data_IF_277200428794
#
_entry.id   IF_277200428794
#
_cell.length_a   1.000
_cell.length_b   1.000
_cell.length_c   1.000
_cell.angle_alpha   90.00
_cell.angle_beta   90.00
_cell.angle_gamma   90.00
#
_symmetry.space_group_name_H-M   'P 1'
#
loop_
_entity.id
_entity.type
_entity.pdbx_description
1 polymer ?
#
# COMPACT_ATOMS: atom_id res chain seq x y z
N UNK A 1 -23.53 9.65 4.27
CA UNK A 1 -24.69 10.63 4.15
C UNK A 1 -24.79 10.68 2.56
N UNK A 2 -23.84 11.21 2.15
CA UNK A 2 -23.27 11.73 0.72
C UNK A 2 -23.83 11.14 -0.08
N UNK A 3 -23.86 9.74 -0.67
CA UNK A 3 -24.31 8.67 -1.69
C UNK A 3 -26.03 8.99 -1.77
N UNK A 4 -26.48 8.58 -0.25
CA UNK A 4 -27.54 8.09 -0.22
C UNK A 4 -28.25 9.43 -0.12
N UNK A 5 -27.87 10.66 0.60
CA UNK A 5 -28.50 12.29 0.40
C UNK A 5 -28.76 12.35 -0.82
N UNK A 6 -27.69 12.30 -1.94
CA UNK A 6 -27.81 12.71 -3.18
C UNK A 6 -28.38 12.42 -4.12
N UNK A 7 -28.95 10.95 -4.00
CA UNK A 7 -30.10 10.30 -4.53
C UNK A 7 -31.62 10.59 -3.72
N UNK A 8 -31.65 10.85 -2.42
CA UNK A 8 -32.95 10.90 -2.22
C UNK A 8 -33.62 12.99 -2.41
N UNK A 9 -32.33 13.69 -2.62
CA UNK A 9 -32.21 14.99 -3.05
C UNK A 9 -32.96 15.43 -4.31
N UNK A 10 -32.63 14.29 -5.31
CA UNK A 10 -32.62 14.49 -6.87
C UNK A 10 -34.15 13.64 -6.83
N UNK A 11 -34.63 12.88 -5.30
CA UNK A 11 -36.34 12.01 -6.78
C UNK A 11 -37.53 13.24 -6.31
N UNK A 12 -38.12 13.35 -7.19
CA UNK A 12 -39.34 14.48 -6.83
C UNK A 12 -40.63 13.77 -6.33
N UNK A 13 -40.23 12.60 -5.95
CA UNK A 13 -41.63 11.93 -5.08
C UNK A 13 -41.40 12.14 -3.31
N UNK A 14 -39.59 12.34 -3.37
CA UNK A 14 -39.34 13.06 -1.85
C UNK A 14 -39.67 14.38 -1.75
N UNK A 15 -39.59 15.61 -2.63
CA UNK A 15 -40.42 16.90 -2.52
C UNK A 15 -41.50 16.49 -2.19
N UNK A 16 -42.61 15.87 -3.51
CA UNK A 16 -43.77 15.18 -3.05
C UNK A 16 -44.18 14.87 -1.35
N UNK A 17 -43.41 14.11 -0.88
CA UNK A 17 -43.34 13.99 0.29
C UNK A 17 -43.24 15.14 1.13
N UNK A 18 -42.12 15.87 1.05
CA UNK A 18 -42.26 17.07 1.86
C UNK A 18 -43.15 18.54 2.07
N UNK A 19 -43.74 18.40 0.55
CA UNK A 19 -45.01 19.09 0.20
C UNK A 19 -46.17 18.84 1.24
N UNK A 20 -46.72 17.56 1.15
CA UNK A 20 -47.79 16.88 1.73
C UNK A 20 -46.86 16.76 3.26
N UNK A 21 -45.94 16.63 3.88
CA UNK A 21 -45.64 16.72 5.39
C UNK A 21 -45.73 18.16 5.92
N UNK A 22 -45.88 19.35 4.76
CA UNK A 22 -45.96 20.71 5.47
C UNK A 22 -47.96 20.83 5.75
N UNK A 23 -48.47 20.61 4.51
CA UNK A 23 -49.99 19.81 5.17
C UNK A 23 -50.20 19.03 6.20
N UNK A 24 -49.76 17.72 7.04
CA UNK A 24 -49.41 17.16 7.67
C UNK A 24 -49.49 17.85 9.01
N UNK A 25 -48.52 18.49 8.68
CA UNK A 25 -48.08 19.49 10.02
C UNK A 25 -48.81 20.40 10.52
N UNK A 26 -50.10 20.97 10.41
CA UNK A 26 -51.03 21.67 10.45
C UNK A 26 -51.96 21.04 11.43
N UNK A 27 -52.43 19.37 11.29
CA UNK A 27 -53.00 18.49 11.44
C UNK A 27 -52.71 17.68 12.87
N UNK A 28 -51.96 18.17 12.75
CA UNK A 28 -51.32 17.26 13.60
C UNK A 28 -50.89 18.64 14.78
N UNK A 29 -51.08 19.62 14.83
CA UNK A 29 -51.14 20.69 15.93
C UNK A 29 -52.03 20.65 16.42
N UNK A 30 -53.19 20.70 15.62
CA UNK A 30 -54.52 20.89 15.91
C UNK A 30 -55.18 19.77 16.29
N UNK A 31 -54.58 18.42 16.03
CA UNK A 31 -55.74 17.18 16.68
C UNK A 31 -55.29 17.11 18.13
N UNK A 32 -56.43 16.17 18.37
CA UNK A 32 -56.70 16.35 19.89
C UNK A 32 -56.58 14.95 20.10
N UNK A 33 -55.95 14.66 20.86
CA UNK A 33 -55.57 13.23 22.02
C UNK A 33 -56.98 12.96 22.61
N UNK A 34 -57.23 11.64 22.90
CA UNK A 34 -58.82 10.64 23.59
C UNK A 34 -59.02 11.32 24.43
N UNK A 35 -57.66 12.27 25.48
CA UNK A 35 -58.01 13.48 26.66
C UNK A 35 -58.09 14.95 26.56
N UNK A 36 -58.16 14.97 25.09
CA UNK A 36 -58.35 16.14 24.93
C UNK A 36 -57.07 17.47 24.40
N UNK A 37 -56.31 16.69 24.55
CA UNK A 37 -55.02 17.45 24.43
C UNK A 37 -54.17 17.62 23.09
N UNK A 38 -53.68 19.19 22.89
CA UNK A 38 -53.13 18.96 21.51
C UNK A 38 -51.99 19.57 21.87
N UNK A 39 -51.29 19.96 20.35
CA UNK A 39 -49.87 20.67 20.59
C UNK A 39 -50.15 22.12 20.21
N UNK A 40 -51.26 22.35 19.62
CA UNK A 40 -51.62 23.94 20.53
C UNK A 40 -52.02 24.63 21.64
N UNK A 41 -52.83 23.40 22.40
CA UNK A 41 -53.21 23.59 23.15
C UNK A 41 -52.07 23.54 24.54
N UNK A 42 -50.86 22.60 24.38
CA UNK A 42 -49.53 23.12 24.91
C UNK A 42 -48.76 24.29 24.69
N UNK A 43 -48.84 24.80 23.51
CA UNK A 43 -48.53 25.91 22.83
C UNK A 43 -48.95 26.81 23.61
N UNK A 44 -50.04 27.26 24.21
CA UNK A 44 -51.57 28.02 24.88
C UNK A 44 -50.59 28.32 26.20
N UNK A 45 -50.86 26.91 26.90
CA UNK A 45 -50.73 26.62 28.26
C UNK A 45 -48.93 26.98 28.32
N UNK A 46 -48.16 27.13 27.99
CA UNK A 46 -46.92 27.34 27.87
C UNK A 46 -46.70 29.18 27.66
N UNK A 47 -47.37 29.45 27.11
CA UNK A 47 -47.42 30.74 27.02
C UNK A 47 -48.04 31.71 27.41
N UNK A 48 -49.06 31.18 28.38
CA UNK A 48 -49.53 31.73 29.62
C UNK A 48 -48.53 31.71 31.01
N UNK A 49 -47.71 30.50 30.69
CA UNK A 49 -47.19 30.78 32.10
C UNK A 49 -45.70 31.44 31.62
N UNK A 50 -45.60 31.72 30.41
CA UNK A 50 -44.38 32.76 29.79
C UNK A 50 -44.93 34.32 29.90
N UNK A 51 -46.41 34.34 30.33
CA UNK A 51 -46.48 35.68 29.82
C UNK A 51 -46.30 36.92 31.09
N UNK A 52 -45.60 36.58 32.61
CA UNK A 52 -45.27 37.19 33.69
C UNK A 52 -43.79 37.98 32.89
N UNK A 53 -43.05 37.06 32.33
CA UNK A 53 -41.97 37.15 31.49
C UNK A 53 -41.67 38.23 30.13
N UNK A 54 -42.52 38.42 29.50
CA UNK A 54 -43.21 39.01 28.03
C UNK A 54 -42.54 38.35 26.89
N UNK A 55 -42.29 36.74 26.98
CA UNK A 55 -41.89 35.95 26.07
C UNK A 55 -42.70 35.81 25.38
N UNK A 56 -42.54 35.10 24.54
CA UNK A 56 -43.57 33.70 23.77
C UNK A 56 -43.27 32.80 23.38
N UNK A 57 -43.52 31.43 23.65
CA UNK A 57 -43.15 30.45 23.13
C UNK A 57 -44.11 29.80 21.80
N UNK A 58 -43.18 29.42 20.19
CA UNK A 58 -43.63 28.45 19.45
C UNK A 58 -42.96 27.68 18.67
N UNK A 59 -44.34 26.05 19.11
CA UNK A 59 -43.35 25.20 18.40
C UNK A 59 -43.94 25.29 16.74
N UNK A 60 -42.89 24.69 16.19
CA UNK A 60 -42.91 24.43 15.17
C UNK A 60 -42.87 22.77 14.80
N UNK A 61 -43.60 22.07 13.59
CA UNK A 61 -43.25 21.04 13.17
C UNK A 61 -42.99 21.01 11.86
N UNK A 62 -41.87 20.36 11.12
CA UNK A 62 -40.78 20.78 10.08
C UNK A 62 -40.83 19.38 9.19
N UNK A 63 -40.80 19.06 7.87
CA UNK A 63 -40.71 18.64 7.25
C UNK A 63 -38.92 18.05 7.69
N UNK A 64 -39.04 16.88 7.41
CA UNK A 64 -37.86 16.16 7.38
C UNK A 64 -36.42 16.42 6.34
N UNK A 65 -35.40 17.25 6.62
CA UNK A 65 -34.49 17.16 5.27
C UNK A 65 -33.63 16.26 4.94
N UNK A 66 -33.59 16.14 3.66
CA UNK A 66 -32.83 14.31 3.25
C UNK A 66 -31.47 14.14 4.67
N UNK A 67 -30.94 14.80 5.40
CA UNK A 67 -29.68 14.63 6.11
C UNK A 67 -30.53 13.77 7.63
N UNK A 68 -31.86 14.31 7.87
CA UNK A 68 -32.38 13.90 8.75
C UNK A 68 -33.42 12.39 8.41
N UNK A 69 -33.69 12.40 7.34
CA UNK A 69 -34.08 11.04 6.95
C UNK A 69 -32.89 9.84 6.43
N UNK A 70 -31.42 10.06 6.40
CA UNK A 70 -30.03 9.42 5.72
C UNK A 70 -29.81 8.79 7.45
N UNK A 71 -30.22 10.12 8.19
CA UNK A 71 -29.40 9.86 9.69
C UNK A 71 -30.40 8.80 10.29
N UNK A 72 -31.57 9.16 10.65
CA UNK A 72 -32.98 8.66 11.57
C UNK A 72 -34.24 7.74 10.79
N UNK A 73 -34.01 7.79 9.36
CA UNK A 73 -34.86 7.07 8.80
C UNK A 73 -34.30 6.29 7.56
N UNK A 74 -33.16 5.66 7.71
CA UNK A 74 -32.30 4.89 7.35
C UNK A 74 -31.77 3.69 7.83
N UNK A 75 -31.92 2.65 7.61
CA UNK A 75 -31.57 1.41 8.20
C UNK A 75 -31.24 0.28 7.63
N UNK A 76 -29.99 -0.59 7.78
CA UNK A 76 -29.51 -1.46 7.19
C UNK A 76 -29.42 -2.95 7.43
N UNK A 77 -29.88 -4.02 7.08
CA UNK A 77 -29.36 -5.31 7.25
C UNK A 77 -28.59 -6.32 6.68
N UNK A 78 -27.91 -7.60 7.21
CA UNK A 78 -27.26 -8.35 6.41
C UNK A 78 -28.38 -9.53 6.45
N UNK A 79 -28.24 -10.38 5.42
CA UNK A 79 -28.89 -12.05 5.36
C UNK A 79 -27.63 -12.28 5.17
N UNK A 80 -27.44 -13.63 5.42
CA UNK A 80 -26.80 -15.06 5.47
C UNK A 80 -27.59 -16.12 4.83
N UNK A 81 -27.71 -16.22 4.09
CA UNK A 81 -28.43 -17.39 2.81
C UNK A 81 -28.59 -18.69 4.24
N UNK A 82 -27.14 -18.63 4.68
CA UNK A 82 -27.33 -20.11 5.60
C UNK A 82 -27.78 -19.76 7.03
N UNK A 83 -28.13 -19.04 7.21
CA UNK A 83 -29.09 -18.11 8.29
C UNK A 83 -31.10 -18.50 8.34
N UNK A 84 -31.43 -19.14 7.29
CA UNK A 84 -32.53 -18.34 6.64
C UNK A 84 -33.33 -17.63 6.32
N UNK A 85 -32.32 -16.61 6.31
CA UNK A 85 -32.58 -15.26 5.48
C UNK A 85 -33.05 -14.07 6.94
N UNK A 86 -32.52 -14.73 8.11
CA UNK A 86 -32.62 -13.78 9.40
C UNK A 86 -31.73 -12.73 9.41
N UNK A 87 -32.35 -11.30 9.50
CA UNK A 87 -31.44 -10.07 9.86
C UNK A 87 -30.67 -10.43 10.37
N UNK A 88 -29.07 -9.85 10.19
CA UNK A 88 -28.09 -9.99 11.38
C UNK A 88 -27.49 -8.81 10.96
N UNK A 89 -26.72 -8.22 12.29
CA UNK A 89 -26.33 -6.85 12.15
C UNK A 89 -24.75 -6.84 11.70
N UNK A 90 -23.99 -6.36 11.84
CA UNK A 90 -22.77 -6.00 10.78
C UNK A 90 -21.73 -6.44 12.17
N UNK A 91 -21.82 -6.41 13.16
CA UNK A 91 -21.46 -6.80 14.40
C UNK A 91 -20.93 -8.43 14.60
N UNK A 92 -22.45 -9.10 13.82
CA UNK A 92 -22.34 -10.90 13.78
C UNK A 92 -21.32 -11.31 13.02
N UNK A 93 -21.06 -10.58 12.25
CA UNK A 93 -19.94 -11.08 10.60
C UNK A 93 -18.86 -10.82 11.00
N UNK A 94 -17.93 -11.95 10.78
CA UNK A 94 -15.97 -12.00 10.89
C UNK A 94 -16.09 -11.04 10.34
N UNK A 95 -14.31 -10.53 11.33
CA UNK A 95 -13.82 -8.72 11.32
C UNK A 95 -13.59 -9.31 9.33
N UNK A 96 -12.60 -10.24 8.50
CA UNK A 96 -12.49 -10.54 7.36
C UNK A 96 -14.07 -9.68 6.38
N UNK A 97 -14.88 -10.26 6.66
CA UNK A 97 -16.41 -9.17 6.38
C UNK A 97 -16.12 -8.02 6.26
N UNK A 98 -16.79 -7.80 8.06
CA UNK A 98 -16.74 -6.39 8.02
C UNK A 98 -15.91 -5.65 7.25
N UNK A 99 -14.16 -5.90 7.42
CA UNK A 99 -13.63 -5.07 6.53
C UNK A 99 -13.67 -5.03 5.10
N UNK A 100 -14.07 -6.32 4.43
CA UNK A 100 -14.54 -6.44 3.32
C UNK A 100 -15.82 -5.55 2.92
N UNK A 101 -16.70 -5.50 3.66
CA UNK A 101 -17.54 -4.57 3.37
C UNK A 101 -17.38 -3.27 3.32
N UNK A 102 -16.47 -2.77 4.54
CA UNK A 102 -16.18 -1.31 4.72
C UNK A 102 -15.47 -1.01 2.91
N UNK A 103 -14.10 -2.23 2.51
CA UNK A 103 -13.92 -2.02 1.66
C UNK A 103 -14.96 -1.60 0.26
N UNK A 104 -15.91 -2.17 0.44
CA UNK A 104 -16.58 -2.53 -0.55
C UNK A 104 -17.97 -0.91 -0.74
N UNK A 105 -17.76 -0.45 0.50
CA UNK A 105 -18.20 0.88 0.78
C UNK A 105 -17.33 2.17 0.08
N UNK A 106 -15.83 2.13 -0.03
CA UNK A 106 -15.02 2.73 -0.37
C UNK A 106 -15.23 2.48 -1.47
N UNK A 107 -15.09 1.13 -2.07
CA UNK A 107 -15.26 1.34 -3.48
C UNK A 107 -15.92 1.68 -4.14
N UNK A 108 -17.42 1.50 -3.68
CA UNK A 108 -18.45 1.48 -4.41
C UNK A 108 -18.66 3.23 -4.26
N UNK A 109 -18.54 4.03 -3.40
CA UNK A 109 -18.22 5.36 -3.18
C UNK A 109 -17.35 6.09 -3.96
N UNK A 110 -16.72 5.01 -4.43
CA UNK A 110 -15.29 6.04 -5.08
C UNK A 110 -16.31 6.30 -6.83
N UNK A 111 -17.77 5.24 -6.93
CA UNK A 111 -18.10 5.32 -8.24
C UNK A 111 -19.16 6.00 -8.61
N UNK A 112 -19.83 6.52 -7.12
CA UNK A 112 -20.86 7.55 -6.59
C UNK A 112 -20.23 9.20 -6.65
N UNK A 113 -19.01 9.29 -6.40
CA UNK A 113 -18.78 10.76 -6.62
C UNK A 113 -19.31 11.49 -7.69
N UNK A 114 -20.16 12.52 -7.14
CA UNK A 114 -20.80 12.98 -8.57
C UNK A 114 -20.42 14.48 -8.83
N UNK A 115 -19.80 14.75 -9.89
CA UNK A 115 -19.31 16.03 -10.38
C UNK A 115 -20.22 17.12 -9.47
N UNK A 116 -19.92 17.47 -8.65
CA UNK A 116 -20.37 18.94 -8.09
C UNK A 116 -21.96 19.57 -8.46
N UNK A 117 -22.60 19.19 -7.66
CA UNK A 117 -24.12 20.07 -7.78
C UNK A 117 -23.37 21.18 -7.24
N UNK A 118 -23.98 22.79 -7.63
CA UNK A 118 -24.11 23.69 -7.46
C UNK A 118 -24.40 24.22 -5.71
N UNK A 119 -23.61 24.65 -5.12
CA UNK A 119 -23.47 25.07 -3.73
C UNK A 119 -24.52 25.83 -3.04
N UNK A 120 -25.43 25.49 -2.57
CA UNK A 120 -25.81 26.43 -1.49
C UNK A 120 -25.30 26.79 -0.69
N UNK A 121 -25.42 28.28 -0.27
CA UNK A 121 -24.60 28.99 0.56
C UNK A 121 -24.55 28.66 2.24
N UNK A 122 -24.89 27.79 2.47
CA UNK A 122 -25.71 27.82 3.88
C UNK A 122 -24.65 26.82 4.70
N UNK A 123 -23.99 25.85 4.03
CA UNK A 123 -23.64 24.44 4.71
C UNK A 123 -21.69 24.60 5.18
N UNK A 124 -21.66 24.23 6.14
CA UNK A 124 -19.88 23.87 6.32
C UNK A 124 -19.55 23.05 5.08
N UNK A 125 -18.53 23.57 3.81
CA UNK A 125 -17.96 22.75 2.51
C UNK A 125 -16.05 22.88 3.19
N UNK A 126 -15.84 21.65 3.75
CA UNK A 126 -13.98 21.82 3.89
C UNK A 126 -13.75 21.54 2.75
N UNK A 127 -12.29 22.60 2.91
CA UNK A 127 -11.26 23.02 1.76
C UNK A 127 -10.62 21.64 1.62
N UNK A 128 -10.42 21.10 2.24
CA UNK A 128 -9.75 19.62 2.28
C UNK A 128 -10.61 18.41 3.30
N UNK A 129 -10.51 17.55 2.92
CA UNK A 129 -11.22 16.11 3.50
C UNK A 129 -9.81 15.10 3.67
N UNK A 130 -9.59 15.05 4.75
CA UNK A 130 -8.44 13.97 5.02
C UNK A 130 -8.99 12.68 5.74
N UNK A 131 -8.59 11.55 5.30
CA UNK A 131 -9.14 10.40 5.77
C UNK A 131 -7.80 9.06 5.63
N UNK A 132 -7.54 9.23 7.26
CA UNK A 132 -6.94 8.34 8.24
C UNK A 132 -7.21 6.70 8.25
N UNK A 133 -6.54 5.94 7.66
CA UNK A 133 -6.64 4.55 7.76
C UNK A 133 -5.47 3.67 8.81
N UNK A 134 -5.72 2.91 9.47
CA UNK A 134 -4.54 2.37 10.19
C UNK A 134 -4.68 0.82 9.81
N UNK A 135 -3.78 0.05 9.15
CA UNK A 135 -4.06 -1.13 8.56
C UNK A 135 -4.75 -1.59 7.30
N UNK A 136 -5.36 -0.63 6.49
CA UNK A 136 -6.77 -0.89 5.21
C UNK A 136 -6.77 -2.22 5.28
N UNK A 137 -5.53 -3.05 4.86
CA UNK A 137 -5.83 -4.65 4.24
C UNK A 137 -6.08 -5.44 5.12
N UNK A 138 -6.32 -4.97 6.46
CA UNK A 138 -6.06 -6.45 7.90
C UNK A 138 -7.57 -7.08 7.47
N UNK A 139 -7.03 -8.49 7.85
CA UNK A 139 -8.22 -9.54 7.43
C UNK A 139 -8.58 -9.77 6.14
N UNK A 140 -7.71 -8.74 4.73
CA UNK A 140 -7.99 -9.22 3.47
C UNK A 140 -7.28 -9.93 3.26
N UNK A 141 -7.65 -10.58 2.23
CA UNK A 141 -6.97 -11.69 1.26
C UNK A 141 -5.98 -10.87 0.19
N UNK A 142 -4.91 -11.24 -0.37
CA UNK A 142 -3.69 -10.28 -0.99
C UNK A 142 -4.28 -9.71 -2.36
N UNK A 143 -5.57 -10.29 -3.12
CA UNK A 143 -5.72 -9.13 -4.52
C UNK A 143 -6.70 -8.67 -3.78
N UNK A 144 -7.65 -8.71 -2.96
CA UNK A 144 -8.50 -7.30 -2.14
C UNK A 144 -7.83 -6.19 -1.61
N UNK A 145 -6.25 -7.03 -1.17
CA UNK A 145 -5.51 -5.58 -0.56
C UNK A 145 -5.20 -5.00 -1.39
N UNK A 146 -4.76 -4.75 -3.32
CA UNK A 146 -4.26 -4.80 -3.93
C UNK A 146 -5.59 -4.06 -4.54
N UNK A 147 -6.52 -4.33 -4.96
CA UNK A 147 -8.01 -3.50 -5.26
C UNK A 147 -7.83 -2.68 -4.11
N UNK A 148 -7.68 -3.11 -2.94
CA UNK A 148 -8.32 -2.00 -2.04
C UNK A 148 -7.14 -0.08 -2.41
N UNK A 149 -5.84 -0.64 -2.45
CA UNK A 149 -5.03 0.10 -2.49
C UNK A 149 -4.76 1.26 -3.67
N UNK A 150 -5.95 0.61 -5.30
CA UNK A 150 -6.19 1.02 -6.00
C UNK A 150 -7.45 1.66 -6.09
N UNK A 151 -8.29 1.07 -5.53
CA UNK A 151 -9.63 1.97 -5.08
C UNK A 151 -9.24 3.33 -3.88
N UNK A 152 -8.30 3.52 -3.44
CA UNK A 152 -8.33 4.71 -2.64
C UNK A 152 -7.42 5.30 -3.65
N UNK A 153 -6.36 5.44 -3.98
CA UNK A 153 -5.80 5.99 -5.13
C UNK A 153 -6.76 6.33 -6.26
N UNK A 154 -7.72 6.01 -6.83
CA UNK A 154 -8.70 6.09 -7.71
C UNK A 154 -9.30 7.64 -7.48
N UNK A 155 -9.56 6.98 -5.75
CA UNK A 155 -10.44 8.14 -4.85
C UNK A 155 -10.09 9.50 -4.74
N UNK A 156 -8.90 9.41 -4.43
CA UNK A 156 -8.18 10.70 -4.10
C UNK A 156 -7.72 11.42 -5.50
N UNK A 157 -7.82 10.58 -6.69
CA UNK A 157 -7.28 11.05 -8.02
C UNK A 157 -8.95 11.84 -8.65
N UNK A 158 -9.47 11.34 -8.24
CA UNK A 158 -11.12 12.10 -8.75
C UNK A 158 -11.69 12.61 -8.00
N UNK A 159 -10.90 13.29 -6.61
CA UNK A 159 -11.09 14.10 -5.54
C UNK A 159 -10.16 15.20 -5.52
N UNK A 160 -10.12 16.56 -5.78
CA UNK A 160 -8.60 17.48 -5.73
C UNK A 160 -8.70 17.90 -4.14
N UNK A 161 -10.22 17.85 -3.30
CA UNK A 161 -10.26 17.61 -2.09
C UNK A 161 -9.93 17.24 -1.05
N UNK A 162 -9.44 15.78 -1.45
CA UNK A 162 -9.40 14.51 -0.34
C UNK A 162 -7.94 14.27 -0.53
N UNK A 163 -7.52 13.98 0.62
CA UNK A 163 -6.38 13.14 0.68
C UNK A 163 -6.59 11.95 1.80
N UNK A 164 -5.72 10.84 1.38
CA UNK A 164 -5.60 9.88 1.99
C UNK A 164 -4.32 9.39 2.75
N UNK A 165 -4.42 9.64 3.83
CA UNK A 165 -2.67 8.94 4.66
C UNK A 165 -3.50 7.17 5.20
N UNK A 166 -2.64 6.22 4.82
CA UNK A 166 -2.52 5.26 5.51
C UNK A 166 -1.25 4.30 5.82
N UNK A 167 -1.45 3.87 7.28
CA UNK A 167 -0.48 2.90 7.45
C UNK A 167 -0.80 1.32 7.18
N UNK A 168 0.77 0.72 6.43
CA UNK A 168 1.00 -0.77 6.01
C UNK A 168 1.76 -1.04 6.39
N UNK A 169 1.58 -2.42 6.55
CA UNK A 169 2.60 -3.66 7.08
C UNK A 169 2.64 -4.76 5.49
N UNK A 170 1.51 -4.04 4.39
CA UNK A 170 1.03 -5.32 3.14
C UNK A 170 2.36 -4.66 2.08
N UNK A 171 3.22 -5.45 1.47
CA UNK A 171 4.11 -5.40 0.34
C UNK A 171 2.99 -4.85 -0.90
N UNK A 172 1.67 -5.88 -0.60
CA UNK A 172 0.32 -5.18 -1.62
C UNK A 172 0.23 -4.16 -1.82
N UNK A 173 0.38 -3.16 -0.90
CA UNK A 173 0.28 -2.03 -1.32
C UNK A 173 1.43 -0.69 -1.75
N UNK A 174 2.42 -1.20 -1.89
CA UNK A 174 4.17 -0.93 -2.56
C UNK A 174 4.18 -1.49 -3.90
N UNK A 175 3.18 -2.30 -4.60
CA UNK A 175 3.73 -3.19 -6.04
C UNK A 175 3.62 -2.86 -7.08
N UNK A 176 2.02 -2.03 -7.24
CA UNK A 176 1.22 -2.16 -8.10
C UNK A 176 1.68 -0.61 -8.59
N UNK A 177 1.78 0.30 -8.56
CA UNK A 177 1.55 1.47 -8.89
C UNK A 177 3.18 2.31 -8.84
N UNK A 178 3.70 2.31 -9.62
CA UNK A 178 5.20 3.38 -9.18
C UNK A 178 5.32 4.60 -9.39
N UNK A 179 4.24 4.84 -10.30
CA UNK A 179 4.25 6.12 -10.31
C UNK A 179 3.94 7.33 -9.26
N UNK A 180 3.72 6.43 -8.19
CA UNK A 180 3.33 6.98 -6.62
C UNK A 180 4.51 6.39 -5.80
N UNK A 181 6.13 6.35 -6.46
CA UNK A 181 7.19 5.85 -4.86
C UNK A 181 7.04 7.39 -4.27
N UNK A 182 6.61 8.49 -4.85
CA UNK A 182 7.04 9.68 -4.35
C UNK A 182 5.55 9.78 -2.79
N UNK A 183 4.63 9.01 -3.17
CA UNK A 183 3.41 8.96 -1.98
C UNK A 183 3.71 7.92 -1.09
N UNK A 184 5.48 7.52 -1.32
CA UNK A 184 5.53 6.28 0.18
C UNK A 184 6.34 7.22 1.12
N UNK A 185 5.89 7.06 2.35
CA UNK A 185 6.83 7.44 3.10
C UNK A 185 7.20 6.00 4.52
N UNK A 186 8.35 5.99 4.17
CA UNK A 186 8.85 5.00 5.06
C UNK A 186 9.10 5.07 6.51
N UNK A 187 8.92 5.19 7.76
CA UNK A 187 9.12 4.75 8.87
C UNK A 187 9.96 4.19 9.47
N UNK A 188 11.39 4.45 9.70
CA UNK A 188 12.18 3.87 10.64
C UNK A 188 12.64 4.37 11.69
N UNK A 189 12.65 2.73 12.93
CA UNK A 189 13.33 3.17 14.38
C UNK A 189 14.52 2.67 14.70
N UNK A 190 15.55 3.23 14.81
CA UNK A 190 16.81 3.00 15.25
C UNK A 190 16.96 2.29 16.37
N UNK A 191 18.21 1.64 16.82
CA UNK A 191 18.25 1.21 18.48
C UNK A 191 18.28 2.05 19.45
N UNK A 192 18.94 3.35 19.11
CA UNK A 192 18.65 4.33 20.00
C UNK A 192 17.17 4.73 20.02
N UNK A 193 15.94 4.50 19.72
CA UNK A 193 14.81 4.75 19.80
C UNK A 193 13.93 6.06 18.82
N UNK A 194 15.31 6.73 18.07
CA UNK A 194 14.72 7.79 17.33
C UNK A 194 14.24 6.95 15.78
N UNK A 195 13.13 7.89 15.34
CA UNK A 195 12.48 7.68 13.91
C UNK A 195 12.89 8.48 13.27
N UNK A 196 13.47 8.19 12.31
CA UNK A 196 13.57 8.41 10.76
C UNK A 196 12.46 8.28 9.63
N UNK A 197 12.54 9.27 8.88
CA UNK A 197 11.49 9.49 8.16
C UNK A 197 12.14 9.45 6.49
N UNK A 198 11.59 8.36 5.43
CA UNK A 198 12.35 8.77 4.47
C UNK A 198 11.02 8.54 3.23
N UNK A 199 11.54 9.72 2.44
CA UNK A 199 10.23 9.76 1.23
C UNK A 199 11.33 10.38 -0.04
N UNK A 200 10.30 10.17 -0.96
CA UNK A 200 11.81 10.08 -2.26
C UNK A 200 10.57 11.38 -3.19
N UNK A 201 11.13 12.28 -3.28
CA UNK A 201 10.50 13.77 -3.94
C UNK A 201 10.71 13.66 -5.44
N UNK A 202 9.75 14.26 -6.17
CA UNK A 202 10.10 14.20 -7.86
C UNK A 202 11.75 14.38 -7.99
N UNK A 203 12.22 15.37 -8.07
CA UNK A 203 13.75 15.90 -7.98
C UNK A 203 14.68 15.30 -7.74
N UNK A 204 14.37 14.18 -6.52
CA UNK A 204 15.23 13.01 -6.21
C UNK A 204 15.05 11.72 -6.86
N UNK A 205 13.58 11.55 -7.31
CA UNK A 205 13.32 10.45 -8.72
C UNK A 205 13.83 10.76 -9.36
N UNK A 206 13.74 11.46 -10.11
CA UNK A 206 14.21 12.46 -11.37
C UNK A 206 16.22 11.88 -11.52
N UNK A 207 16.55 12.47 -10.52
CA UNK A 207 18.25 12.02 -9.96
C UNK A 207 18.75 10.87 -10.31
N UNK A 208 17.57 9.94 -9.70
CA UNK A 208 17.62 8.42 -9.68
C UNK A 208 17.49 8.16 -10.89
N UNK A 209 16.58 7.97 -11.41
CA UNK A 209 16.33 7.77 -13.36
C UNK A 209 17.32 8.17 -13.74
N UNK A 210 18.07 9.46 -13.61
CA UNK A 210 19.20 9.64 -14.62
C UNK A 210 20.71 8.87 -14.46
N UNK A 211 20.70 8.38 -12.87
CA UNK A 211 21.82 7.89 -12.35
C UNK A 211 21.83 6.54 -13.03
N UNK A 212 20.74 6.32 -12.90
CA UNK A 212 20.73 4.59 -13.52
C UNK A 212 20.60 4.48 -14.91
N UNK A 213 20.38 5.19 -15.90
CA UNK A 213 21.12 5.61 -17.27
C UNK A 213 22.15 5.27 -17.36
N UNK A 214 22.92 5.42 -16.43
CA UNK A 214 24.49 5.17 -16.73
C UNK A 214 24.96 4.02 -17.43
N UNK A 215 24.21 2.69 -17.09
CA UNK A 215 24.23 1.52 -17.16
C UNK A 215 24.69 1.53 -18.51
N UNK A 216 23.58 1.99 -19.06
CA UNK A 216 23.80 1.78 -20.59
C UNK A 216 24.94 2.41 -21.45
N UNK A 217 25.13 3.51 -20.61
CA UNK A 217 26.72 4.27 -21.49
C UNK A 217 27.69 3.16 -21.44
N UNK A 218 27.68 2.30 -20.48
CA UNK A 218 28.62 1.13 -20.21
C UNK A 218 28.61 -0.03 -21.26
N UNK A 219 27.03 -0.27 -21.17
CA UNK A 219 27.26 -1.19 -22.29
C UNK A 219 27.12 -0.89 -24.34
N UNK A 220 26.83 0.68 -24.14
CA UNK A 220 26.90 0.99 -25.25
C UNK A 220 28.74 0.80 -25.78
N UNK A 221 29.73 1.58 -24.84
CA UNK A 221 31.29 1.22 -25.02
C UNK A 221 31.48 0.00 -24.75
N UNK A 222 31.03 -0.93 -23.93
CA UNK A 222 31.28 -2.57 -24.25
C UNK A 222 30.72 -2.92 -25.73
N UNK A 223 30.32 -2.23 -27.05
CA UNK A 223 29.41 -3.04 -28.03
C UNK A 223 28.42 -3.75 -27.52
N UNK A 224 27.91 -3.94 -26.36
CA UNK A 224 26.53 -4.89 -26.39
C UNK A 224 25.38 -3.96 -27.08
N UNK A 225 24.75 -4.85 -27.97
CA UNK A 225 23.54 -4.06 -28.05
C UNK A 225 22.38 -3.79 -27.60
N UNK A 226 21.75 -2.73 -27.29
CA UNK A 226 21.01 -2.52 -26.65
C UNK A 226 19.62 -1.67 -27.51
N UNK A 227 18.39 -1.76 -27.10
CA UNK A 227 16.91 -1.26 -27.57
C UNK A 227 17.17 -0.15 -27.11
N UNK A 228 16.59 0.73 -28.43
CA UNK A 228 16.72 2.13 -28.05
C UNK A 228 15.43 2.80 -27.56
N UNK A 229 14.29 1.93 -27.23
CA UNK A 229 13.37 2.21 -25.90
C UNK A 229 14.31 2.71 -24.56
N UNK A 230 15.55 1.21 -24.44
CA UNK A 230 16.19 1.47 -23.29
C UNK A 230 16.48 2.30 -22.60
N UNK A 231 16.71 3.27 -24.06
CA UNK A 231 18.13 4.67 -23.69
C UNK A 231 16.55 5.72 -22.91
N UNK A 232 15.24 5.54 -22.89
CA UNK A 232 14.41 6.55 -22.75
C UNK A 232 14.40 6.46 -21.16
N UNK A 233 14.38 7.67 -20.64
CA UNK A 233 14.24 8.12 -19.09
C UNK A 233 13.00 7.47 -19.05
N UNK A 234 11.76 7.86 -19.60
CA UNK A 234 10.59 6.99 -18.80
C UNK A 234 10.43 5.69 -19.05
N UNK A 235 11.51 4.49 -19.66
CA UNK A 235 11.67 3.58 -19.32
C UNK A 235 12.10 2.91 -17.89
N UNK A 236 12.86 3.71 -17.31
CA UNK A 236 12.85 3.11 -15.45
C UNK A 236 11.80 3.38 -15.04
N UNK A 237 10.65 4.02 -15.42
CA UNK A 237 9.51 3.89 -14.37
C UNK A 237 9.10 2.28 -15.36
N UNK A 238 8.98 2.35 -16.53
CA UNK A 238 8.25 1.05 -16.99
C UNK A 238 9.08 -0.60 -16.22
N UNK A 239 10.28 -0.33 -16.14
CA UNK A 239 11.10 -1.21 -15.55
C UNK A 239 10.88 -1.91 -13.96
N UNK A 240 10.74 -0.46 -13.21
CA UNK A 240 10.34 -0.14 -11.78
C UNK A 240 8.91 -0.81 -12.01
N UNK A 241 8.18 -0.53 -12.43
CA UNK A 241 6.93 -1.02 -12.51
C UNK A 241 7.36 -3.10 -12.98
N UNK A 242 7.77 -3.37 -13.62
CA UNK A 242 7.85 -4.85 -13.79
C UNK A 242 9.03 -5.66 -12.82
N UNK A 243 9.81 -4.63 -11.54
CA UNK A 243 10.33 -4.79 -10.46
C UNK A 243 9.97 -5.23 -9.25
N UNK A 244 8.76 -4.00 -8.96
CA UNK A 244 8.05 -4.21 -7.87
C UNK A 244 7.14 -4.93 -7.27
N UNK A 245 7.76 -5.84 -7.66
CA UNK A 245 6.44 -7.48 -7.39
C UNK A 245 6.22 -7.38 -5.91
N UNK A 246 5.13 -8.27 -5.40
CA UNK A 246 5.09 -8.18 -3.67
C UNK A 246 6.39 -9.23 -2.82
N UNK A 247 7.04 -9.70 -3.65
CA UNK A 247 8.36 -10.35 -2.94
C UNK A 247 9.13 -9.65 -3.22
N UNK A 248 9.35 -8.97 -4.04
CA UNK A 248 10.78 -7.78 -4.17
C UNK A 248 10.34 -6.86 -2.69
N UNK A 249 9.10 -6.31 -2.93
CA UNK A 249 8.56 -5.24 -1.89
C UNK A 249 8.71 -5.49 0.11
N UNK A 250 8.57 -6.94 -0.18
CA UNK A 250 9.02 -7.30 1.43
C UNK A 250 10.12 -6.68 1.72
N UNK A 251 11.35 -6.23 0.75
CA UNK A 251 12.64 -5.54 1.22
C UNK A 251 12.31 -4.06 1.87
N UNK A 252 10.54 -3.31 1.89
CA UNK A 252 10.67 -1.92 2.36
C UNK A 252 10.40 -2.36 4.02
N UNK A 253 9.80 -3.48 4.24
CA UNK A 253 9.98 -3.76 5.45
C UNK A 253 10.93 -4.72 6.54
N UNK A 254 12.05 -4.72 5.19
CA UNK A 254 12.98 -5.62 5.93
C UNK A 254 14.03 -4.58 7.03
N UNK A 255 14.61 -5.32 7.86
CA UNK A 255 15.69 -4.77 8.77
C UNK A 255 16.84 -4.62 7.97
N UNK A 256 16.96 -5.45 7.52
CA UNK A 256 18.36 -6.09 6.35
C UNK A 256 17.83 -6.37 5.20
N UNK A 257 18.38 -5.94 4.03
CA UNK A 257 18.33 -6.53 2.37
C UNK A 257 19.58 -7.16 2.10
N UNK A 258 19.66 -8.53 1.59
CA UNK A 258 20.63 -8.97 0.79
C UNK A 258 20.00 -8.78 -0.67
N UNK A 259 20.80 -7.51 -1.64
CA UNK A 259 20.48 -7.51 -2.89
C UNK A 259 21.82 -8.94 -3.48
N UNK A 260 21.04 -10.06 -4.42
CA UNK A 260 21.84 -11.31 -5.25
C UNK A 260 21.60 -11.19 -6.82
N UNK A 261 22.33 -11.26 -7.30
CA UNK A 261 21.73 -11.67 -8.98
C UNK A 261 20.52 -12.33 -9.53
N UNK A 262 19.74 -13.11 -8.71
CA UNK A 262 19.38 -14.04 -9.18
C UNK A 262 18.54 -14.99 -8.27
N UNK A 263 17.55 -15.89 -8.95
CA UNK A 263 16.67 -16.97 -8.12
C UNK A 263 17.48 -17.90 -7.74
N UNK A 264 18.97 -18.07 -7.93
CA UNK A 264 20.06 -19.35 -7.73
C UNK A 264 20.72 -18.78 -6.31
N UNK A 265 20.69 -17.85 -6.06
CA UNK A 265 21.65 -17.26 -4.91
C UNK A 265 20.31 -17.34 -3.95
N UNK A 266 19.20 -16.92 -4.13
CA UNK A 266 17.85 -16.41 -3.47
C UNK A 266 17.43 -17.74 -2.74
N UNK A 267 17.36 -18.94 -3.83
CA UNK A 267 16.83 -20.46 -3.76
C UNK A 267 17.89 -21.08 -2.42
N UNK A 268 19.08 -20.46 -3.16
CA UNK A 268 20.40 -21.30 -1.95
C UNK A 268 20.25 -20.18 -0.60
N UNK A 269 20.49 -19.26 -0.84
CA UNK A 269 20.80 -18.84 0.84
C UNK A 269 19.65 -18.82 1.19
N UNK A 270 18.38 -18.69 1.32
CA UNK A 270 16.93 -18.28 1.91
C UNK A 270 17.29 -20.23 2.37
N UNK A 271 17.51 -21.43 1.40
CA UNK A 271 17.74 -22.43 2.29
C UNK A 271 18.79 -22.77 3.49
N UNK A 272 19.84 -21.93 3.15
CA UNK A 272 21.08 -21.91 4.31
C UNK A 272 20.80 -21.07 5.18
N UNK A 273 19.74 -20.05 5.58
CA UNK A 273 19.36 -19.48 6.53
C UNK A 273 18.46 -20.01 6.85
N UNK A 274 17.91 -20.75 6.27
CA UNK A 274 16.28 -21.76 7.09
C UNK A 274 17.13 -22.97 8.16
N UNK A 275 18.27 -23.06 7.36
CA UNK A 275 18.88 -24.77 8.12
C UNK A 275 20.10 -24.01 9.26
N UNK A 276 19.85 -22.73 9.51
CA UNK A 276 20.74 -21.98 10.33
C UNK A 276 22.19 -22.15 10.55
N UNK A 277 22.54 -22.21 8.87
CA UNK A 277 24.07 -22.40 8.35
C UNK A 277 24.86 -20.82 8.30
N UNK A 278 23.87 -20.09 8.13
CA UNK A 278 24.34 -18.66 7.86
C UNK A 278 24.24 -17.86 9.59
N UNK A 279 23.74 -17.68 10.64
CA UNK A 279 22.66 -17.18 11.19
C UNK A 279 21.96 -17.87 12.23
N UNK A 280 21.69 -17.89 13.54
CA UNK A 280 20.92 -18.10 14.05
C UNK A 280 19.29 -17.73 14.00
N UNK A 281 19.63 -16.64 13.95
CA UNK A 281 18.01 -15.92 14.03
C UNK A 281 18.09 -14.78 12.66
N UNK A 282 17.18 -15.77 11.77
CA UNK A 282 17.03 -15.12 10.33
C UNK A 282 15.98 -13.60 10.00
N UNK A 283 15.74 -13.88 11.23
CA UNK A 283 14.34 -12.67 11.33
C UNK A 283 14.59 -11.20 11.01
N UNK A 284 14.05 -10.79 10.21
CA UNK A 284 14.34 -9.19 9.44
C UNK A 284 15.36 -9.56 8.11
N UNK A 285 15.86 -10.42 8.15
CA UNK A 285 16.86 -10.70 6.48
C UNK A 285 15.89 -11.11 5.29
N UNK A 286 15.45 -10.01 4.19
CA UNK A 286 15.20 -10.64 3.23
C UNK A 286 16.33 -10.56 2.11
N UNK A 287 16.24 -11.53 1.08
CA UNK A 287 16.99 -11.87 0.15
C UNK A 287 16.22 -11.56 -0.95
N UNK A 288 16.68 -10.63 -1.53
CA UNK A 288 16.10 -9.75 -3.32
C UNK A 288 17.17 -10.31 -4.36
N UNK A 289 16.03 -10.56 -4.96
CA UNK A 289 16.52 -11.21 -6.25
C UNK A 289 16.47 -9.64 -7.09
N UNK A 290 18.00 -9.09 -7.74
CA UNK A 290 18.25 -8.30 -8.41
C UNK A 290 17.61 -8.14 -9.91
N UNK A 291 16.77 -9.49 -10.21
CA UNK A 291 16.95 -9.90 -12.17
C UNK A 291 18.00 -9.55 -12.54
N UNK A 292 19.08 -9.71 -12.38
CA UNK A 292 20.83 -9.63 -12.57
C UNK A 292 21.08 -8.41 -12.38
N UNK A 293 22.66 -8.77 -12.57
CA UNK A 293 23.88 -7.94 -11.93
C UNK A 293 23.45 -6.14 -12.80
N UNK A 294 23.14 -6.28 -13.96
CA UNK A 294 22.61 -4.80 -14.07
C UNK A 294 22.27 -3.75 -13.58
N UNK A 295 20.93 -4.70 -12.94
CA UNK A 295 19.75 -3.70 -11.80
C UNK A 295 20.19 -3.51 -10.51
N UNK A 296 21.11 -4.38 -10.08
CA UNK A 296 22.02 -4.39 -8.69
C UNK A 296 21.97 -2.75 -8.11
N UNK A 297 22.47 -1.62 -8.99
CA UNK A 297 23.16 -0.77 -8.72
C UNK A 297 21.66 -0.08 -8.63
N UNK A 298 20.39 0.11 -9.00
CA UNK A 298 19.20 0.43 -9.43
C UNK A 298 18.72 0.15 -8.14
N UNK A 299 18.44 -0.80 -7.79
CA UNK A 299 18.30 -1.10 -6.46
C UNK A 299 18.46 -0.45 -5.36
N UNK A 300 20.19 -0.37 -5.19
CA UNK A 300 20.72 0.38 -3.99
C UNK A 300 20.33 1.70 -4.27
N UNK A 301 20.48 2.48 -5.70
CA UNK A 301 19.96 3.90 -5.15
C UNK A 301 18.65 3.82 -4.91
N UNK A 302 17.79 3.51 -5.36
CA UNK A 302 15.97 3.06 -4.48
C UNK A 302 16.08 3.11 -2.98
N UNK A 303 17.03 1.98 -2.92
CA UNK A 303 16.97 1.38 -1.27
C UNK A 303 17.43 2.84 -0.22
N UNK A 304 19.10 3.05 -1.05
CA UNK A 304 19.53 4.19 -0.55
C UNK A 304 18.55 5.68 0.02
N UNK A 305 17.73 6.00 -1.33
CA UNK A 305 16.66 6.79 -1.10
C UNK A 305 15.19 6.71 -0.24
N UNK A 306 15.40 5.45 0.71
CA UNK A 306 14.21 5.47 1.21
C UNK A 306 14.67 5.06 2.44
N UNK A 307 15.99 4.89 2.61
CA UNK A 307 16.87 4.48 3.98
C UNK A 307 16.66 3.06 4.80
N UNK A 308 16.78 2.26 3.56
CA UNK A 308 16.66 0.40 3.45
C UNK A 308 18.28 0.39 3.46
N UNK A 309 18.98 -0.20 4.59
CA UNK A 309 20.24 -1.10 4.91
C UNK A 309 19.58 -2.15 4.20
N UNK A 310 21.07 -2.54 3.23
CA UNK A 310 20.79 -3.58 2.76
C UNK A 310 22.49 -4.02 1.92
N UNK A 311 22.85 -4.90 1.76
CA UNK A 311 24.07 -5.67 1.60
C UNK A 311 23.89 -5.96 0.02
N UNK A 312 25.25 -6.16 -0.60
CA UNK A 312 25.52 -6.34 -2.17
C UNK A 312 26.40 -7.92 -2.43
N UNK A 313 25.65 -8.74 -2.82
CA UNK A 313 26.96 -10.15 -3.50
C UNK A 313 26.23 -10.46 -4.50
N UNK A 314 27.25 -10.60 -5.21
CA UNK A 314 27.30 -10.60 -6.56
C UNK A 314 28.71 -11.69 -7.40
N UNK A 315 28.45 -12.41 -8.14
CA UNK A 315 29.37 -12.90 -8.89
C UNK A 315 30.39 -11.69 -9.68
N UNK A 316 31.53 -12.04 -9.26
CA UNK A 316 32.69 -11.16 -10.23
C UNK A 316 33.17 -11.47 -11.97
N UNK A 317 32.06 -12.77 -12.47
CA UNK A 317 32.66 -12.85 -13.77
C UNK A 317 33.83 -12.80 -14.10
N UNK A 318 34.38 -13.04 -13.49
CA UNK A 318 36.10 -12.69 -13.36
C UNK A 318 36.82 -11.34 -14.13
N UNK A 319 35.73 -10.45 -14.27
CA UNK A 319 35.88 -9.09 -14.55
C UNK A 319 36.28 -9.30 -15.97
N UNK A 320 35.54 -10.04 -16.91
CA UNK A 320 35.86 -10.14 -17.98
C UNK A 320 34.88 -9.17 -18.90
N UNK A 321 35.40 -8.41 -20.17
CA UNK A 321 34.84 -7.48 -20.57
C UNK A 321 34.05 -6.57 -19.73
N UNK A 322 32.35 -6.42 -20.26
CA UNK A 322 32.00 -5.34 -19.73
C UNK A 322 31.39 -5.74 -18.12
N UNK A 323 31.80 -6.72 -17.30
CA UNK A 323 31.88 -7.24 -16.32
C UNK A 323 32.87 -6.75 -15.25
N UNK A 324 33.77 -6.07 -15.57
CA UNK A 324 34.70 -5.43 -15.49
C UNK A 324 34.02 -3.67 -14.67
N UNK A 325 33.45 -2.93 -15.50
CA UNK A 325 32.79 -1.61 -15.54
C UNK A 325 31.57 -1.55 -14.77
N UNK A 326 31.04 -3.18 -14.87
CA UNK A 326 29.57 -3.33 -14.05
C UNK A 326 29.64 -3.19 -12.75
N UNK A 327 30.99 -4.01 -12.39
CA UNK A 327 31.31 -4.37 -10.63
C UNK A 327 32.26 -3.33 -9.81
N UNK A 328 32.69 -2.61 -10.99
CA UNK A 328 32.56 -0.97 -10.35
C UNK A 328 31.89 0.13 -10.79
N UNK A 329 30.86 -0.23 -10.93
CA UNK A 329 29.85 0.48 -10.93
C UNK A 329 28.63 0.11 -10.16
N UNK A 330 28.53 -0.92 -9.41
CA UNK A 330 28.07 -1.14 -8.36
C UNK A 330 28.75 -1.00 -6.95
N UNK A 331 30.33 -0.98 -6.97
CA UNK A 331 31.37 -0.79 -6.01
C UNK A 331 30.64 0.39 -5.76
N UNK A 332 30.90 1.50 -6.78
CA UNK A 332 30.85 2.92 -6.39
C UNK A 332 29.07 3.44 -6.27
N UNK A 333 28.21 2.41 -6.20
CA UNK A 333 26.81 2.17 -6.33
C UNK A 333 26.63 2.70 -4.64
N UNK A 334 27.89 1.88 -3.91
CA UNK A 334 27.80 1.79 -2.74
C UNK A 334 27.55 3.37 -1.92
N UNK A 335 26.84 3.01 -0.58
CA UNK A 335 26.05 4.47 0.13
C UNK A 335 25.96 3.94 1.73
N UNK A 336 25.54 5.29 2.37
CA UNK A 336 25.13 4.94 3.44
C UNK A 336 24.86 4.32 4.08
N UNK A 337 23.91 3.34 3.42
CA UNK A 337 22.60 2.31 3.55
C UNK A 337 23.32 0.82 3.33
N UNK A 338 24.72 1.18 2.33
CA UNK A 338 25.68 -0.04 2.33
C UNK A 338 26.46 -0.78 3.29
N UNK A 339 25.93 -1.95 3.84
CA UNK A 339 26.26 -2.59 5.51
C UNK A 339 27.54 -3.50 4.90
N UNK A 340 26.94 -3.78 3.70
CA UNK A 340 28.20 -5.05 3.32
C UNK A 340 28.31 -5.02 1.66
N UNK A 341 29.63 -5.47 1.30
CA UNK A 341 29.45 -5.87 -0.29
C UNK A 341 30.72 -6.80 -0.73
N UNK A 342 30.35 -7.77 -0.94
CA UNK A 342 31.08 -8.64 -1.93
C UNK A 342 31.35 -9.52 -2.59
N UNK A 343 32.18 -9.88 -3.66
CA UNK A 343 31.99 -10.65 -4.81
C UNK A 343 32.12 -12.25 -5.12
N UNK A 344 31.75 -12.99 -5.25
CA UNK A 344 32.10 -13.91 -5.88
C UNK A 344 32.93 -14.52 -6.47
N UNK A 345 34.59 -14.47 -6.83
CA UNK A 345 35.16 -15.03 -7.79
C UNK A 345 34.46 -16.13 -8.75
N UNK A 346 34.54 -15.74 -9.67
CA UNK A 346 34.07 -16.48 -11.05
C UNK A 346 32.53 -16.13 -10.91
N UNK A 347 31.85 -17.51 -10.51
CA UNK A 347 30.63 -17.59 -10.38
C UNK A 347 30.42 -18.75 -9.11
N UNK A 348 29.19 -18.72 -8.45
CA UNK A 348 28.77 -19.45 -7.44
C UNK A 348 28.92 -20.79 -7.90
N UNK A 349 28.66 -20.96 -8.92
CA UNK A 349 29.17 -22.70 -9.11
C UNK A 349 30.10 -22.86 -8.70
N UNK A 350 31.12 -21.85 -9.41
CA UNK A 350 32.57 -22.25 -9.05
C UNK A 350 33.28 -22.45 -7.47
N UNK A 351 32.46 -21.18 -6.67
CA UNK A 351 32.64 -21.35 -5.56
C UNK A 351 32.41 -22.75 -5.21
N UNK A 352 31.18 -23.40 -5.08
CA UNK A 352 30.40 -24.41 -4.33
C UNK A 352 31.10 -25.26 -4.84
N UNK A 353 32.47 -25.41 -6.20
CA UNK A 353 32.64 -26.47 -6.61
C UNK A 353 31.90 -27.87 -7.64
N UNK A 354 30.76 -27.07 -7.80
CA UNK A 354 29.77 -27.95 -8.87
C UNK A 354 30.18 -27.38 -10.22
N UNK A 355 29.51 -28.72 -10.91
CA UNK A 355 29.76 -28.35 -12.57
C UNK A 355 28.90 -27.71 -12.98
N UNK A 356 28.81 -26.84 -13.95
CA UNK A 356 27.62 -26.16 -14.79
C UNK A 356 26.42 -26.90 -15.04
N UNK A 357 25.33 -25.83 -15.15
CA UNK A 357 24.23 -26.83 -15.43
C UNK A 357 24.11 -27.34 -16.69
N UNK A 358 22.87 -28.17 -17.17
CA UNK A 358 23.12 -28.60 -19.15
C UNK A 358 22.55 -27.45 -19.37
N UNK A 359 21.82 -26.61 -19.25
CA UNK A 359 20.57 -25.60 -19.85
C UNK A 359 21.11 -24.60 -18.92
N UNK A 360 20.96 -23.34 -19.09
CA UNK A 360 21.47 -22.17 -18.00
C UNK A 360 19.96 -21.80 -17.21
N UNK A 361 19.03 -22.13 -18.10
CA UNK A 361 17.77 -21.50 -17.13
C UNK A 361 17.76 -22.74 -15.42
N UNK A 362 17.92 -23.91 -16.12
CA UNK A 362 17.88 -24.82 -14.77
C UNK A 362 19.38 -24.84 -13.79
N UNK A 363 19.73 -23.35 -13.76
CA UNK A 363 21.09 -23.26 -12.58
C UNK A 363 19.67 -22.84 -11.29
N UNK A 364 18.92 -22.41 -11.21
CA UNK A 364 18.46 -22.24 -9.71
C UNK A 364 17.91 -23.99 -9.03
N UNK A 365 17.37 -24.58 -9.39
CA UNK A 365 17.08 -25.99 -9.53
C UNK A 365 18.71 -27.13 -9.41
N UNK A 366 19.16 -26.93 -10.22
CA UNK A 366 20.69 -27.79 -10.13
C UNK A 366 21.45 -27.59 -8.84
N UNK A 367 21.30 -26.29 -8.72
CA UNK A 367 22.70 -25.69 -7.25
C UNK A 367 21.59 -26.52 -5.95
N UNK A 368 20.27 -25.90 -5.86
CA UNK A 368 19.47 -26.21 -4.93
C UNK A 368 19.85 -28.01 -4.37
N UNK A 369 19.41 -28.71 -5.66
CA UNK A 369 19.65 -30.51 -5.92
C UNK A 369 21.02 -30.66 -5.28
N UNK A 370 22.30 -30.08 -5.58
CA UNK A 370 23.26 -30.43 -5.02
C UNK A 370 23.59 -30.25 -3.84
N UNK A 371 22.92 -28.92 -3.20
CA UNK A 371 22.71 -29.03 -1.48
C UNK A 371 22.04 -29.93 -1.06
N UNK A 372 20.32 -30.11 -1.65
CA UNK A 372 19.57 -30.85 -0.94
C UNK A 372 20.98 -32.69 -0.88
N UNK A 373 21.52 -32.77 -1.87
CA UNK A 373 21.88 -34.36 -1.83
C UNK A 373 23.06 -34.24 -0.81
N UNK A 374 23.25 -33.21 -0.48
CA UNK A 374 25.06 -33.18 0.32
C UNK A 374 25.87 -33.80 -0.54
N UNK A 375 26.19 -33.04 -1.90
CA UNK A 375 27.14 -33.20 -2.79
C UNK A 375 27.81 -31.92 -3.07
N UNK A 376 28.04 -30.57 -2.15
CA UNK A 376 28.54 -29.73 -2.33
C UNK A 376 29.91 -30.29 -1.12
N UNK A 377 30.86 -29.74 -1.68
CA UNK A 377 31.96 -29.99 -0.49
C UNK A 377 31.84 -29.10 0.62
N UNK A 378 31.64 -29.42 1.53
CA UNK A 378 31.50 -28.53 3.06
C UNK A 378 32.60 -27.51 2.80
N UNK A 379 33.93 -27.07 3.09
CA UNK A 379 34.62 -26.20 2.86
C UNK A 379 34.41 -25.12 1.61
N UNK A 380 33.46 -25.63 0.73
CA UNK A 380 33.26 -24.87 -0.42
C UNK A 380 31.68 -24.11 0.17
N UNK A 381 30.72 -24.70 0.90
CA UNK A 381 29.87 -24.69 1.69
C UNK A 381 30.15 -23.06 2.74
N UNK A 382 30.67 -23.58 3.71
CA UNK A 382 31.20 -23.05 4.76
C UNK A 382 32.06 -21.46 4.20
N UNK A 383 32.91 -21.68 3.22
CA UNK A 383 33.44 -20.20 2.57
C UNK A 383 31.84 -19.42 1.57
N UNK A 384 31.44 -20.08 1.47
CA UNK A 384 29.67 -18.71 1.21
C UNK A 384 29.09 -18.41 2.35
N UNK A 385 28.86 -19.52 3.22
CA UNK A 385 28.37 -19.01 4.42
C UNK A 385 29.04 -17.83 5.23
N UNK A 386 30.56 -18.14 5.17
CA UNK A 386 31.11 -16.97 5.61
C UNK A 386 31.30 -15.87 5.04
N UNK A 387 30.92 -16.29 3.75
CA UNK A 387 31.28 -14.76 2.63
C UNK A 387 29.88 -14.10 3.03
N UNK A 388 28.75 -14.66 2.80
CA UNK A 388 27.17 -13.85 3.31
C UNK A 388 27.05 -13.52 4.47
N UNK A 389 28.08 -13.78 5.28
CA UNK A 389 28.01 -13.47 7.20
C UNK A 389 28.55 -12.03 7.15
N UNK A 390 29.54 -12.28 6.24
CA UNK A 390 30.31 -10.81 6.12
C UNK A 390 29.72 -9.69 5.56
N UNK A 391 28.61 -10.01 5.01
CA UNK A 391 27.64 -8.94 4.13
C UNK A 391 26.52 -8.53 5.31
N UNK A 392 26.39 -9.55 6.38
CA UNK A 392 25.49 -8.77 7.29
C UNK A 392 25.94 -8.06 8.27
N UNK A 393 24.80 -7.15 8.51
CA UNK A 393 24.76 -6.83 10.40
C UNK A 393 25.64 -7.42 11.23
N UNK A 394 26.49 -6.71 11.92
CA UNK A 394 26.86 -7.90 13.38
C UNK A 394 25.85 -8.12 14.28
N UNK A 395 24.46 -7.56 14.73
CA UNK A 395 23.34 -7.24 15.37
C UNK A 395 22.32 -8.41 15.04
N UNK A 396 22.61 -9.15 13.85
CA UNK A 396 21.50 -9.86 13.76
C UNK A 396 21.89 -11.59 13.78
#
# INVERSE_FOLDING_TARGET
TGIIGNVVESNDDFKRVCEEFESVSESLKTSQTKHGHSLSGFEDDVNEMLAYWGTKFKLYVRAPNPGEIVKNLTHFEFTDPSCEGQSLDSSQFGSGWQRYFIFTLINVGAKYVTKTVSKKTKDFVPDMTLLLFEEPEAFLHPPQQEQLADSLRKWTSNNKNMQVLCSTHSPHFVSKDIRNITDLIRLERDHDGNVSCHQISDDKWKKIADTNQYVYKILQECHINIHEDDLKQDMELVKQCLWMNPTRCIAFFAKHVLLVEGPTEVGLINRLLSDGLICSYPSGIVVVDSMGKYNIARFMNLFSALGIRHSVLHDDDHDNKEHKKLNELIKNSCNEHTVGYQTIRGSLEKLLGIGPPTKKHRKPQHVLYQYEKGLIPEKNLQALCTLVRSCLPVFL
#
